data_IF_492825902520
#
_entry.id   IF_492825902520
#
_cell.length_a   1.000
_cell.length_b   1.000
_cell.length_c   1.000
_cell.angle_alpha   90.00
_cell.angle_beta   90.00
_cell.angle_gamma   90.00
#
_symmetry.space_group_name_H-M   'P 1'
#
loop_
_entity.id
_entity.type
_entity.pdbx_description
1 polymer ?
#
# COMPACT_ATOMS: atom_id res chain seq x y z
N UNK A 1 -28.23 17.79 -5.51
CA UNK A 1 -26.73 18.18 -5.63
C UNK A 1 -25.95 16.55 -6.55
N UNK A 2 -25.47 17.01 -7.54
CA UNK A 2 -25.37 15.74 -8.39
C UNK A 2 -23.78 15.06 -7.75
N UNK A 3 -24.02 14.16 -7.29
CA UNK A 3 -23.19 12.88 -6.88
C UNK A 3 -21.78 12.58 -7.37
N UNK A 4 -21.12 13.75 -7.86
CA UNK A 4 -19.65 14.46 -8.48
C UNK A 4 -18.69 14.03 -7.02
N UNK A 5 -18.22 12.48 -7.26
CA UNK A 5 -17.27 12.25 -6.01
C UNK A 5 -15.95 13.43 -6.26
N UNK A 6 -15.81 13.65 -4.77
CA UNK A 6 -14.05 14.61 -4.72
C UNK A 6 -13.28 13.54 -4.71
N UNK A 7 -12.03 14.17 -4.90
CA UNK A 7 -10.94 13.29 -4.57
C UNK A 7 -9.73 14.68 -3.77
N UNK A 8 -8.65 13.83 -2.69
CA UNK A 8 -7.89 14.66 -2.33
C UNK A 8 -6.74 13.88 -1.91
N UNK A 9 -5.19 14.22 -2.00
CA UNK A 9 -4.23 13.29 -2.08
C UNK A 9 -3.55 14.32 -0.88
N UNK A 10 -2.68 13.81 -0.44
CA UNK A 10 -1.45 14.07 0.96
C UNK A 10 -0.14 13.76 0.65
N UNK A 11 0.41 14.54 0.60
CA UNK A 11 2.26 13.75 0.59
C UNK A 11 3.12 13.90 1.55
N UNK A 12 4.23 12.94 1.64
CA UNK A 12 5.09 13.41 2.57
C UNK A 12 6.10 14.52 1.98
N UNK A 13 6.93 14.59 2.63
CA UNK A 13 8.32 15.37 2.27
C UNK A 13 9.21 15.01 1.14
N UNK A 14 8.95 13.74 0.95
CA UNK A 14 9.62 13.57 -0.51
C UNK A 14 9.06 13.58 -1.52
N UNK A 15 7.37 13.80 -1.18
CA UNK A 15 6.64 13.64 -2.52
C UNK A 15 5.64 12.62 -2.72
N UNK A 16 6.05 11.28 -1.70
CA UNK A 16 5.24 10.35 -1.41
C UNK A 16 3.68 10.27 -1.12
N UNK A 17 3.22 10.25 -1.79
CA UNK A 17 1.62 9.76 -1.32
C UNK A 17 1.14 9.45 -0.19
N UNK A 18 0.96 10.07 1.16
CA UNK A 18 0.87 8.87 2.20
C UNK A 18 -1.04 9.09 2.09
N UNK A 19 -1.47 9.80 1.58
CA UNK A 19 -3.18 8.99 1.62
C UNK A 19 -4.15 9.65 0.84
N UNK A 20 -4.85 9.33 0.47
CA UNK A 20 -5.72 9.10 -0.56
C UNK A 20 -7.23 9.25 -0.20
N UNK A 21 -8.26 10.24 -0.03
CA UNK A 21 -9.30 9.96 0.16
C UNK A 21 -10.11 10.29 -1.19
N UNK A 22 -11.52 9.41 -1.00
CA UNK A 22 -12.29 9.42 -2.21
C UNK A 22 -13.67 9.89 -1.44
N UNK A 23 -14.53 11.18 -1.92
CA UNK A 23 -15.77 11.23 -1.76
C UNK A 23 -16.78 10.49 -2.25
N UNK A 24 -17.89 10.23 -2.02
CA UNK A 24 -18.75 9.54 -2.78
C UNK A 24 -19.98 9.57 -2.31
N UNK A 25 -21.17 9.97 -2.51
CA UNK A 25 -22.50 10.35 -1.87
C UNK A 25 -22.28 10.88 -0.23
N UNK A 26 -21.19 11.94 -0.11
CA UNK A 26 -20.70 12.23 1.50
C UNK A 26 -20.28 11.35 2.25
N UNK A 27 -19.80 10.12 1.57
CA UNK A 27 -18.94 9.23 2.37
C UNK A 27 -17.64 9.42 1.87
N UNK A 28 -17.04 9.54 2.83
CA UNK A 28 -15.07 9.52 2.58
C UNK A 28 -14.90 8.05 2.80
N UNK A 29 -14.35 7.59 1.56
CA UNK A 29 -13.18 6.59 1.64
C UNK A 29 -11.64 6.89 1.48
N UNK A 30 -10.32 6.23 2.60
CA UNK A 30 -8.98 6.72 2.85
C UNK A 30 -8.53 5.85 2.60
N UNK A 31 -7.99 5.62 1.72
CA UNK A 31 -6.40 5.13 1.72
C UNK A 31 -5.25 5.39 1.56
N UNK A 32 -4.32 5.00 2.53
CA UNK A 32 -2.94 5.40 3.22
C UNK A 32 -1.86 4.66 2.70
N UNK A 33 -0.90 5.21 2.78
CA UNK A 33 0.23 4.53 2.42
C UNK A 33 1.88 4.63 3.63
N UNK A 34 2.68 3.90 3.28
CA UNK A 34 3.63 3.81 4.57
C UNK A 34 4.77 3.71 3.32
N UNK A 35 5.57 4.38 3.97
CA UNK A 35 7.58 3.74 2.89
C UNK A 35 8.54 3.43 3.96
N UNK A 36 9.44 2.81 3.01
CA UNK A 36 10.23 2.58 4.30
C UNK A 36 11.52 4.05 3.79
N UNK A 37 12.56 4.07 3.94
CA UNK A 37 13.95 4.87 3.62
C UNK A 37 14.42 4.73 2.07
N UNK A 38 14.08 3.43 1.35
CA UNK A 38 14.40 3.43 -0.54
C UNK A 38 12.83 3.26 -0.92
N UNK A 39 12.00 4.09 -0.33
CA UNK A 39 10.80 4.63 -1.28
C UNK A 39 9.96 3.54 -1.41
N UNK A 40 10.26 2.65 -1.01
CA UNK A 40 9.35 1.34 -1.12
C UNK A 40 8.07 1.21 -0.24
N UNK A 41 6.80 1.14 -0.69
CA UNK A 41 5.59 0.84 0.25
C UNK A 41 5.84 -0.41 1.33
N UNK A 42 6.03 0.26 2.24
CA UNK A 42 5.59 -0.88 3.47
C UNK A 42 4.31 -1.21 4.03
N UNK A 43 3.24 -0.19 4.02
CA UNK A 43 1.94 -0.82 4.34
C UNK A 43 0.94 0.30 3.56
N UNK A 44 0.00 -0.73 3.74
CA UNK A 44 -1.28 0.09 2.72
C UNK A 44 -2.17 -0.07 3.53
N UNK A 45 -3.05 0.76 4.17
CA UNK A 45 -4.40 0.70 4.88
C UNK A 45 -5.51 1.08 4.31
N UNK A 46 -6.88 0.27 3.87
CA UNK A 46 -7.65 0.17 3.01
C UNK A 46 -9.27 0.67 3.67
N UNK A 47 -10.22 1.30 2.98
CA UNK A 47 -11.21 2.06 3.58
C UNK A 47 -12.21 0.72 4.72
N UNK A 48 -11.40 -0.06 4.20
CA UNK A 48 -12.58 -1.54 4.69
C UNK A 48 -11.78 -1.65 6.23
N UNK A 49 -10.70 -1.11 6.71
CA UNK A 49 -9.64 -1.38 7.98
C UNK A 49 -8.72 -2.26 7.71
N UNK A 50 -8.78 -3.29 6.22
CA UNK A 50 -7.67 -3.76 5.95
C UNK A 50 -6.32 -2.94 5.89
N UNK A 51 -5.55 -3.40 6.84
CA UNK A 51 -4.18 -3.43 6.58
C UNK A 51 -2.77 -4.38 6.29
N UNK A 52 -2.62 -3.87 4.26
CA UNK A 52 -1.75 -4.99 3.96
C UNK A 52 -0.18 -4.58 3.93
N UNK A 53 0.58 -5.32 4.80
CA UNK A 53 2.10 -5.03 5.00
C UNK A 53 2.64 -6.06 4.14
N UNK A 54 4.00 -5.01 3.05
CA UNK A 54 4.39 -6.13 2.29
C UNK A 54 6.27 -5.73 2.90
N UNK A 55 6.75 -7.01 2.52
CA UNK A 55 8.14 -7.76 3.35
C UNK A 55 9.12 -7.62 1.96
N UNK A 56 10.06 -6.90 2.12
CA UNK A 56 10.98 -6.71 1.03
C UNK A 56 12.45 -7.72 1.41
N UNK A 57 13.00 -8.62 0.53
CA UNK A 57 14.53 -8.85 0.89
C UNK A 57 15.64 -8.09 0.96
N UNK A 58 17.08 -8.65 1.39
CA UNK A 58 17.93 -7.51 1.23
C UNK A 58 18.21 -7.00 -0.19
N UNK A 59 17.76 -7.58 -1.09
CA UNK A 59 17.96 -7.14 -2.54
C UNK A 59 17.30 -6.00 -2.94
N UNK A 60 16.37 -6.04 -2.05
CA UNK A 60 14.97 -5.03 -2.43
C UNK A 60 14.14 -5.41 -2.94
N UNK A 61 14.07 -6.92 -3.20
CA UNK A 61 12.33 -7.21 -3.95
C UNK A 61 11.61 -7.54 -2.95
N UNK A 62 10.39 -7.72 -3.39
CA UNK A 62 9.39 -8.40 -2.80
C UNK A 62 9.31 -9.64 -2.23
N UNK A 63 9.20 -9.71 -0.93
CA UNK A 63 9.91 -11.41 -0.09
C UNK A 63 8.10 -12.30 0.38
N UNK A 64 7.44 -10.99 1.09
CA UNK A 64 6.23 -11.26 1.77
C UNK A 64 4.93 -10.73 1.81
N UNK A 65 3.84 -10.82 1.57
CA UNK A 65 2.73 -9.80 1.77
C UNK A 65 1.90 -10.40 2.77
N UNK A 66 1.08 -9.95 3.89
CA UNK A 66 0.48 -9.95 5.39
C UNK A 66 -1.20 -8.90 5.37
N UNK A 67 -1.88 -9.30 4.91
CA UNK A 67 -3.24 -8.60 5.65
C UNK A 67 -3.32 -8.88 7.34
N UNK A 68 -3.90 -7.90 7.93
CA UNK A 68 -4.42 -7.73 9.21
C UNK A 68 -5.29 -8.55 9.72
N UNK A 69 -6.37 -8.85 8.17
CA UNK A 69 -7.51 -9.77 8.73
C UNK A 69 -7.56 -10.71 7.64
N UNK A 70 -6.86 -10.79 6.15
CA UNK A 70 -6.57 -11.55 5.53
C UNK A 70 -5.27 -12.83 6.03
N UNK A 71 -4.86 -12.70 7.05
CA UNK A 71 -3.45 -13.00 7.64
C UNK A 71 -1.86 -13.25 6.52
N UNK A 72 -1.68 -14.19 5.97
CA UNK A 72 -0.41 -14.67 5.27
C UNK A 72 -0.99 -14.59 4.02
N UNK A 73 -0.62 -13.74 3.15
CA UNK A 73 -1.18 -13.30 1.73
C UNK A 73 -0.15 -14.40 1.13
N UNK A 74 1.79 -14.01 1.47
CA UNK A 74 2.55 -14.60 0.74
C UNK A 74 3.78 -14.81 1.72
N UNK A 75 3.90 -15.82 2.18
CA UNK A 75 5.06 -16.12 2.73
C UNK A 75 6.45 -15.79 2.42
N UNK A 76 6.63 -16.22 1.31
CA UNK A 76 8.23 -16.22 0.96
C UNK A 76 8.52 -16.49 -0.82
N UNK A 77 8.90 -15.37 -1.54
CA UNK A 77 9.18 -15.30 -2.70
C UNK A 77 10.56 -15.14 -3.03
N UNK A 78 11.54 -16.82 -3.95
CA UNK A 78 12.63 -16.26 -4.06
C UNK A 78 12.69 -16.06 -5.52
N UNK A 79 13.76 -15.37 -6.27
CA UNK A 79 14.64 -14.84 -6.86
C UNK A 79 15.89 -15.25 -7.61
N UNK A 80 16.36 -15.90 -8.68
CA UNK A 80 17.42 -15.73 -9.43
C UNK A 80 18.46 -14.52 -9.16
N UNK A 81 19.47 -14.67 -10.05
CA UNK A 81 20.43 -13.74 -10.23
C UNK A 81 19.84 -12.26 -10.73
N UNK A 82 18.99 -12.79 -11.60
CA UNK A 82 18.26 -11.41 -12.57
C UNK A 82 16.99 -11.13 -12.07
N UNK A 83 16.63 -11.34 -11.07
CA UNK A 83 15.48 -10.77 -10.24
C UNK A 83 13.89 -11.26 -10.78
N UNK A 84 13.91 -13.00 -11.21
CA UNK A 84 12.75 -13.46 -11.80
C UNK A 84 12.21 -14.25 -10.73
N UNK A 85 11.03 -14.57 -10.79
CA UNK A 85 10.48 -15.03 -9.54
C UNK A 85 11.30 -16.82 -10.07
N UNK A 86 11.25 -17.49 -8.92
CA UNK A 86 11.79 -18.93 -8.55
C UNK A 86 11.03 -19.95 -7.86
#
# INVERSE_FOLDING_TARGET
TDGSGAMAWKYDARGRLINETRTVDSVNYSTSCTYDSADRVLTVTYPTGEVVTQGYNGRGLPYSLSGSLAGNLVTSTFYNQLGQVT
#
